data_IF_965436572667
#
_entry.id   IF_965436572667
#
_cell.length_a   1.000
_cell.length_b   1.000
_cell.length_c   1.000
_cell.angle_alpha   90.00
_cell.angle_beta   90.00
_cell.angle_gamma   90.00
#
_symmetry.space_group_name_H-M   'P 1'
#
loop_
_entity.id
_entity.type
_entity.pdbx_description
1 polymer ?
#
# COMPACT_ATOMS: atom_id res chain seq x y z
N UNK A 1 40.46 -9.04 -67.39
CA UNK A 1 41.41 -9.68 -66.91
C UNK A 1 40.15 -10.97 -66.74
N UNK A 2 40.88 -11.86 -67.92
CA UNK A 2 40.83 -13.33 -67.71
C UNK A 2 39.50 -13.86 -67.27
N UNK A 3 38.60 -14.45 -67.96
CA UNK A 3 38.57 -15.57 -68.07
C UNK A 3 37.22 -17.19 -67.61
N UNK A 4 36.40 -17.35 -67.50
CA UNK A 4 35.94 -17.97 -68.00
C UNK A 4 36.70 -19.62 -68.61
N UNK A 5 35.99 -20.64 -67.14
CA UNK A 5 36.26 -22.21 -67.28
C UNK A 5 35.96 -22.53 -65.76
N UNK A 6 35.10 -23.64 -65.89
CA UNK A 6 34.75 -24.63 -66.04
C UNK A 6 33.73 -25.44 -65.30
N UNK A 7 32.76 -25.93 -66.20
CA UNK A 7 31.60 -26.95 -65.68
C UNK A 7 32.42 -27.80 -65.07
N UNK A 8 31.12 -28.42 -64.06
CA UNK A 8 31.22 -30.06 -64.11
C UNK A 8 31.70 -30.78 -62.71
N UNK A 9 30.62 -31.03 -61.72
CA UNK A 9 30.00 -32.14 -61.00
C UNK A 9 28.20 -32.15 -60.77
N UNK A 10 27.87 -32.95 -62.35
CA UNK A 10 26.92 -33.59 -61.97
C UNK A 10 26.98 -34.75 -61.56
N UNK A 11 25.78 -35.42 -61.34
CA UNK A 11 25.20 -36.76 -60.64
C UNK A 11 25.07 -37.07 -59.20
N UNK A 12 24.81 -37.15 -58.47
CA UNK A 12 24.36 -38.21 -57.22
C UNK A 12 23.11 -37.45 -56.26
N UNK A 13 22.34 -37.65 -56.74
CA UNK A 13 21.53 -38.82 -56.65
C UNK A 13 20.35 -39.13 -54.68
N UNK A 14 19.28 -39.38 -54.97
CA UNK A 14 18.61 -39.16 -53.81
C UNK A 14 17.61 -38.16 -53.03
N UNK A 15 17.04 -37.63 -53.32
CA UNK A 15 15.40 -37.87 -52.72
C UNK A 15 15.41 -38.25 -51.75
N UNK A 16 15.46 -37.93 -50.63
CA UNK A 16 14.79 -38.26 -49.02
C UNK A 16 13.60 -37.25 -48.97
N UNK A 17 12.94 -38.16 -49.53
CA UNK A 17 11.11 -37.56 -50.00
C UNK A 17 11.07 -38.30 -48.33
N UNK A 18 11.25 -38.23 -47.14
CA UNK A 18 10.55 -38.89 -46.10
C UNK A 18 9.51 -38.64 -46.39
N UNK A 19 8.35 -39.62 -46.70
CA UNK A 19 6.88 -39.31 -46.48
C UNK A 19 6.78 -39.66 -45.18
N UNK A 20 6.39 -38.92 -44.16
CA UNK A 20 5.89 -38.83 -43.17
C UNK A 20 4.66 -39.44 -43.61
N UNK A 21 4.18 -40.79 -42.65
CA UNK A 21 3.11 -41.27 -42.54
C UNK A 21 2.21 -40.79 -41.85
N UNK A 22 1.61 -40.08 -42.44
CA UNK A 22 0.47 -39.34 -42.15
C UNK A 22 -0.31 -40.61 -41.26
N UNK A 23 -0.19 -41.10 -39.96
CA UNK A 23 -1.28 -41.91 -38.97
C UNK A 23 -2.39 -41.05 -39.14
N UNK A 24 -3.36 -41.28 -39.99
CA UNK A 24 -4.95 -40.59 -40.04
C UNK A 24 -5.23 -40.76 -38.12
N UNK A 25 -4.98 -39.49 -38.06
CA UNK A 25 -5.12 -38.74 -36.44
C UNK A 25 -6.31 -39.14 -36.12
N UNK A 26 -6.56 -40.26 -35.20
CA UNK A 26 -8.16 -40.52 -34.58
C UNK A 26 -8.66 -39.13 -34.10
N UNK A 27 -9.98 -38.98 -34.69
CA UNK A 27 -10.84 -37.33 -34.47
C UNK A 27 -11.70 -37.95 -32.85
N UNK A 28 -11.00 -37.42 -32.00
CA UNK A 28 -12.19 -37.17 -31.23
C UNK A 28 -13.24 -36.56 -31.15
N UNK A 29 -14.35 -37.09 -30.61
CA UNK A 29 -16.00 -37.00 -30.47
C UNK A 29 -16.15 -37.16 -29.34
N UNK A 30 -18.00 -36.34 -29.26
CA UNK A 30 -18.32 -36.52 -27.56
C UNK A 30 -19.85 -37.73 -27.97
N UNK A 31 -19.71 -37.96 -27.15
CA UNK A 31 -21.39 -38.95 -27.07
C UNK A 31 -21.83 -38.94 -25.85
N UNK A 32 -23.29 -38.34 -26.15
CA UNK A 32 -24.22 -38.02 -25.25
C UNK A 32 -23.30 -37.33 -23.93
N UNK A 33 -23.46 -35.67 -24.56
CA UNK A 33 -23.35 -34.43 -23.94
C UNK A 33 -24.74 -34.29 -23.29
N UNK A 34 -24.74 -33.96 -22.03
CA UNK A 34 -25.84 -33.32 -21.11
C UNK A 34 -25.49 -31.96 -20.44
N UNK A 35 -26.11 -31.14 -20.95
CA UNK A 35 -26.12 -30.13 -19.86
C UNK A 35 -27.47 -30.02 -19.24
N UNK A 36 -27.40 -29.88 -17.36
CA UNK A 36 -27.98 -29.81 -16.48
C UNK A 36 -28.02 -28.53 -15.76
N UNK A 37 -29.12 -27.39 -15.91
CA UNK A 37 -28.96 -26.60 -14.75
C UNK A 37 -29.70 -27.01 -13.72
N UNK A 38 -29.69 -27.40 -12.46
CA UNK A 38 -30.26 -27.44 -11.47
C UNK A 38 -30.52 -26.73 -10.05
N UNK A 39 -31.82 -25.94 -9.82
CA UNK A 39 -31.91 -25.14 -8.66
C UNK A 39 -32.41 -25.60 -7.98
N UNK A 40 -32.26 -25.66 -6.42
CA UNK A 40 -32.59 -25.87 -5.06
C UNK A 40 -33.71 -26.18 -4.87
N UNK A 41 -34.72 -25.03 -5.90
CA UNK A 41 -35.94 -25.42 -5.41
C UNK A 41 -36.87 -26.26 -6.79
N UNK A 42 -36.07 -26.77 -7.43
CA UNK A 42 -36.52 -27.35 -8.32
C UNK A 42 -37.23 -26.78 -10.10
N UNK A 43 -37.55 -25.77 -9.39
CA UNK A 43 -38.41 -24.34 -10.37
C UNK A 43 -38.25 -24.22 -11.87
N UNK A 44 -36.64 -23.99 -11.73
CA UNK A 44 -36.01 -23.44 -12.88
C UNK A 44 -34.66 -24.32 -13.32
N UNK A 45 -35.24 -26.01 -13.37
CA UNK A 45 -34.15 -27.17 -14.58
C UNK A 45 -34.80 -27.31 -15.60
N UNK A 46 -33.65 -27.43 -16.42
CA UNK A 46 -33.26 -27.28 -17.88
C UNK A 46 -32.48 -28.34 -18.02
N UNK A 47 -32.45 -29.50 -18.77
CA UNK A 47 -31.85 -29.92 -19.44
C UNK A 47 -31.53 -30.21 -21.06
N UNK A 48 -30.64 -29.79 -21.25
CA UNK A 48 -29.95 -29.47 -22.88
C UNK A 48 -29.16 -30.93 -22.93
N UNK A 49 -29.73 -31.64 -24.25
CA UNK A 49 -29.12 -32.46 -24.59
C UNK A 49 -28.03 -31.84 -26.24
N UNK A 50 -26.86 -31.46 -26.10
CA UNK A 50 -26.03 -31.80 -26.87
C UNK A 50 -25.78 -32.59 -27.77
N UNK A 51 -25.60 -32.18 -29.00
CA UNK A 51 -25.44 -32.88 -30.56
C UNK A 51 -24.40 -32.36 -31.38
N UNK A 52 -23.19 -33.02 -31.82
CA UNK A 52 -22.04 -32.23 -32.36
C UNK A 52 -22.62 -32.00 -33.44
N UNK A 53 -22.08 -31.01 -34.44
CA UNK A 53 -21.11 -29.70 -33.55
C UNK A 53 -22.34 -28.65 -33.65
N UNK A 54 -23.48 -28.51 -33.48
CA UNK A 54 -24.08 -27.31 -32.91
C UNK A 54 -24.20 -26.75 -31.45
N UNK A 55 -24.35 -25.49 -31.82
CA UNK A 55 -23.79 -25.25 -30.19
C UNK A 55 -25.29 -24.75 -29.27
N UNK A 56 -25.40 -24.46 -28.14
CA UNK A 56 -26.62 -24.58 -27.19
C UNK A 56 -27.29 -23.21 -28.24
N UNK A 57 -28.80 -23.15 -28.15
CA UNK A 57 -29.53 -22.73 -29.04
C UNK A 57 -29.51 -21.05 -27.88
N UNK A 58 -29.91 -21.30 -26.90
CA UNK A 58 -30.08 -19.78 -25.84
C UNK A 58 -28.88 -20.04 -24.79
N UNK A 59 -28.75 -18.36 -24.11
CA UNK A 59 -27.82 -18.29 -23.65
C UNK A 59 -28.48 -18.92 -22.13
N UNK A 60 -27.31 -19.48 -21.52
CA UNK A 60 -27.88 -20.13 -19.77
C UNK A 60 -27.18 -19.14 -19.31
N UNK A 61 -28.60 -18.27 -18.56
CA UNK A 61 -28.14 -17.92 -16.99
C UNK A 61 -28.52 -18.55 -15.46
N UNK A 62 -27.29 -18.48 -15.34
CA UNK A 62 -27.58 -18.64 -13.62
C UNK A 62 -27.83 -18.08 -12.49
N UNK A 63 -28.84 -18.50 -11.95
CA UNK A 63 -29.12 -17.56 -10.67
C UNK A 63 -28.11 -17.85 -9.39
N UNK A 64 -28.27 -17.55 -8.32
CA UNK A 64 -27.52 -17.48 -7.18
C UNK A 64 -27.26 -18.44 -6.60
N UNK A 65 -27.96 -20.02 -6.77
CA UNK A 65 -28.18 -20.76 -5.71
C UNK A 65 -28.04 -21.92 -6.95
N UNK A 66 -28.39 -21.68 -8.34
CA UNK A 66 -27.79 -22.11 -8.95
C UNK A 66 -26.83 -23.88 -9.63
N UNK A 67 -26.99 -24.85 -9.49
CA UNK A 67 -25.60 -25.60 -9.93
C UNK A 67 -25.89 -26.15 -11.95
N UNK A 68 -25.02 -25.45 -12.89
CA UNK A 68 -24.66 -26.29 -13.63
C UNK A 68 -23.66 -27.43 -14.07
N UNK A 69 -24.21 -28.41 -14.53
CA UNK A 69 -23.57 -29.78 -14.64
C UNK A 69 -23.44 -30.01 -15.75
N UNK A 70 -22.33 -30.48 -16.91
CA UNK A 70 -22.07 -30.87 -17.89
C UNK A 70 -21.38 -32.04 -17.68
N UNK A 71 -22.17 -32.80 -18.26
CA UNK A 71 -21.47 -34.49 -18.31
C UNK A 71 -21.75 -35.18 -19.78
N UNK A 72 -20.35 -35.75 -20.16
CA UNK A 72 -20.32 -36.41 -21.61
C UNK A 72 -19.31 -37.20 -21.44
N UNK A 73 -19.67 -37.79 -22.76
CA UNK A 73 -18.63 -39.24 -22.77
C UNK A 73 -17.85 -38.69 -23.95
N UNK A 74 -16.40 -39.13 -23.54
CA UNK A 74 -14.95 -39.22 -24.93
C UNK A 74 -15.53 -40.34 -25.47
N UNK A 75 -15.64 -40.09 -26.79
CA UNK A 75 -15.09 -41.22 -27.87
C UNK A 75 -14.18 -40.92 -29.12
N UNK A 76 -13.50 -41.66 -29.36
CA UNK A 76 -13.28 -42.23 -30.77
C UNK A 76 -13.97 -42.49 -31.65
N UNK A 77 -14.06 -41.08 -32.41
CA UNK A 77 -15.26 -41.18 -33.82
C UNK A 77 -14.81 -42.20 -34.62
N UNK A 78 -13.22 -42.49 -35.05
CA UNK A 78 -13.30 -43.58 -35.84
C UNK A 78 -13.47 -44.95 -35.39
N UNK A 79 -13.07 -45.31 -33.82
CA UNK A 79 -13.01 -46.52 -33.03
C UNK A 79 -14.59 -46.56 -32.42
N UNK A 80 -15.27 -45.68 -32.54
CA UNK A 80 -16.38 -45.40 -31.72
C UNK A 80 -16.10 -45.61 -29.93
N UNK A 81 -14.87 -45.92 -29.61
CA UNK A 81 -15.03 -46.72 -28.10
C UNK A 81 -14.85 -45.70 -27.74
N UNK A 82 -14.88 -45.70 -26.05
CA UNK A 82 -14.81 -44.76 -24.85
C UNK A 82 -13.06 -44.69 -24.50
N UNK A 83 -12.60 -43.55 -24.66
CA UNK A 83 -11.23 -43.05 -24.59
C UNK A 83 -11.15 -41.99 -23.65
N UNK A 84 -9.63 -42.07 -22.78
CA UNK A 84 -9.70 -41.44 -21.99
C UNK A 84 -8.66 -40.02 -22.30
N UNK A 85 -8.64 -38.75 -21.94
CA UNK A 85 -8.08 -37.42 -23.01
C UNK A 85 -7.12 -37.47 -21.75
N UNK A 86 -5.97 -37.00 -22.15
CA UNK A 86 -4.78 -36.52 -21.20
C UNK A 86 -4.93 -35.17 -21.10
N UNK A 87 -5.74 -34.14 -21.86
CA UNK A 87 -6.15 -33.00 -21.47
C UNK A 87 -7.71 -33.16 -21.61
N UNK A 88 -8.66 -32.07 -20.66
CA UNK A 88 -9.58 -31.87 -20.78
C UNK A 88 -10.30 -30.77 -19.11
N UNK A 89 -10.43 -29.42 -20.62
CA UNK A 89 -10.46 -28.50 -19.85
C UNK A 89 -11.70 -27.71 -20.49
N UNK A 90 -12.45 -27.03 -19.61
CA UNK A 90 -13.44 -25.90 -19.50
C UNK A 90 -13.05 -24.35 -19.97
N UNK A 91 -13.14 -24.15 -21.19
CA UNK A 91 -12.06 -22.69 -20.90
C UNK A 91 -13.69 -21.52 -20.90
N UNK A 92 -13.68 -20.63 -19.95
CA UNK A 92 -14.44 -20.09 -20.24
C UNK A 92 -13.74 -18.03 -20.61
N UNK A 93 -14.09 -18.05 -21.47
CA UNK A 93 -13.91 -17.19 -22.52
C UNK A 93 -14.55 -15.18 -22.05
N UNK A 94 -13.95 -14.59 -21.86
CA UNK A 94 -14.52 -13.36 -21.45
C UNK A 94 -15.11 -12.63 -22.73
N UNK A 95 -16.57 -11.84 -22.88
CA UNK A 95 -16.80 -11.49 -24.01
C UNK A 95 -16.53 -10.26 -24.40
N UNK A 96 -15.72 -9.36 -23.05
CA UNK A 96 -15.18 -8.74 -23.50
C UNK A 96 -13.52 -8.34 -23.48
N UNK A 97 -13.12 -7.14 -23.85
CA UNK A 97 -11.70 -8.00 -24.06
C UNK A 97 -10.32 -6.89 -22.70
N UNK A 98 -11.60 -7.02 -21.91
CA UNK A 98 -10.65 -6.92 -20.70
C UNK A 98 -11.44 -7.51 -19.57
N UNK A 99 -11.98 -8.76 -19.83
CA UNK A 99 -12.47 -9.60 -18.94
C UNK A 99 -11.23 -10.63 -19.07
N UNK A 100 -10.83 -11.75 -17.42
CA UNK A 100 -9.96 -12.54 -17.53
C UNK A 100 -10.81 -14.14 -18.04
N UNK A 101 -9.97 -14.74 -19.27
CA UNK A 101 -9.98 -15.97 -19.35
C UNK A 101 -10.08 -16.83 -18.71
N UNK A 102 -10.48 -17.68 -18.16
CA UNK A 102 -10.90 -19.03 -17.21
C UNK A 102 -10.58 -20.53 -17.24
N UNK A 103 -9.53 -21.00 -17.17
CA UNK A 103 -10.00 -22.76 -17.52
C UNK A 103 -9.83 -23.04 -16.09
N UNK A 104 -11.04 -24.03 -16.24
CA UNK A 104 -11.10 -25.35 -15.34
C UNK A 104 -10.92 -26.65 -16.02
N UNK A 105 -10.26 -27.74 -14.69
CA UNK A 105 -10.10 -28.79 -15.48
C UNK A 105 -11.17 -29.56 -15.08
N UNK A 106 -11.48 -30.83 -16.25
CA UNK A 106 -12.49 -31.33 -16.00
C UNK A 106 -12.29 -32.88 -15.43
N UNK A 107 -12.82 -33.46 -14.77
CA UNK A 107 -12.53 -35.12 -14.14
C UNK A 107 -13.03 -35.62 -15.06
N UNK A 108 -12.05 -36.70 -15.78
CA UNK A 108 -12.70 -37.98 -16.58
C UNK A 108 -12.27 -39.11 -15.75
N UNK A 109 -13.27 -39.91 -16.00
CA UNK A 109 -12.94 -41.59 -15.52
C UNK A 109 -12.07 -42.25 -16.27
N UNK A 110 -11.75 -43.38 -16.36
CA UNK A 110 -11.19 -44.67 -17.12
C UNK A 110 -11.89 -45.23 -18.58
N UNK A 111 -13.24 -44.78 -17.84
CA UNK A 111 -14.42 -45.07 -18.69
C UNK A 111 -14.53 -44.21 -20.04
N UNK A 112 -13.58 -42.97 -20.15
CA UNK A 112 -14.13 -41.73 -21.09
C UNK A 112 -15.09 -41.11 -20.62
N UNK A 113 -15.91 -41.25 -19.47
CA UNK A 113 -17.13 -40.66 -18.51
C UNK A 113 -15.95 -39.30 -18.05
N UNK A 114 -16.66 -38.07 -18.13
CA UNK A 114 -16.67 -36.62 -17.80
C UNK A 114 -17.52 -36.04 -17.09
N UNK A 115 -17.36 -35.32 -15.84
CA UNK A 115 -18.26 -34.61 -15.37
C UNK A 115 -17.71 -33.08 -14.85
N UNK A 116 -18.34 -32.06 -14.85
CA UNK A 116 -18.08 -30.66 -13.98
C UNK A 116 -19.40 -29.73 -13.54
N UNK A 117 -19.68 -29.79 -12.48
CA UNK A 117 -20.25 -28.96 -11.73
C UNK A 117 -19.14 -27.71 -11.14
N UNK A 118 -20.56 -26.42 -11.73
CA UNK A 118 -20.16 -24.96 -11.41
C UNK A 118 -21.23 -24.80 -10.64
N UNK A 119 -21.20 -24.79 -9.09
CA UNK A 119 -22.09 -24.08 -8.37
C UNK A 119 -22.14 -22.89 -8.36
N UNK A 120 -23.05 -22.02 -8.07
CA UNK A 120 -23.21 -20.57 -8.56
C UNK A 120 -23.12 -19.95 -7.11
N UNK A 121 -23.94 -20.98 -5.86
CA UNK A 121 -23.79 -20.29 -4.49
C UNK A 121 -22.15 -20.34 -3.81
N UNK A 122 -21.31 -21.53 -4.46
CA UNK A 122 -19.74 -21.33 -4.59
C UNK A 122 -19.18 -21.87 -5.49
N UNK A 123 -19.15 -20.69 -6.65
CA UNK A 123 -17.95 -20.79 -7.67
C UNK A 123 -16.03 -21.04 -7.19
N UNK A 124 -15.67 -21.81 -8.45
CA UNK A 124 -14.35 -21.88 -7.75
C UNK A 124 -13.67 -20.07 -7.89
N UNK A 125 -12.45 -20.35 -7.05
CA UNK A 125 -11.81 -18.76 -7.15
C UNK A 125 -11.51 -18.77 -8.04
N UNK A 126 -11.11 -19.16 -9.43
CA UNK A 126 -10.83 -18.29 -10.22
C UNK A 126 -12.23 -17.68 -10.93
N UNK A 127 -13.04 -17.97 -10.92
CA UNK A 127 -14.48 -17.42 -11.30
C UNK A 127 -14.48 -16.15 -10.50
N UNK A 128 -14.59 -15.80 -9.28
CA UNK A 128 -15.22 -14.69 -8.28
C UNK A 128 -14.07 -13.98 -8.88
N UNK A 129 -13.44 -13.42 -9.64
CA UNK A 129 -12.84 -12.48 -9.88
C UNK A 129 -13.19 -11.69 -11.51
N UNK A 130 -14.17 -12.59 -12.21
CA UNK A 130 -14.60 -12.40 -13.31
C UNK A 130 -15.83 -11.52 -13.88
N UNK A 131 -16.06 -11.25 -14.67
CA UNK A 131 -17.51 -10.60 -15.30
C UNK A 131 -18.33 -11.10 -15.71
N UNK A 132 -19.62 -11.68 -15.53
CA UNK A 132 -21.23 -11.36 -15.91
C UNK A 132 -21.51 -12.97 -17.11
N UNK A 133 -20.44 -12.66 -18.17
CA UNK A 133 -20.96 -13.55 -19.35
C UNK A 133 -19.99 -14.06 -19.93
N UNK A 134 -19.88 -15.49 -20.42
CA UNK A 134 -18.49 -16.15 -20.70
C UNK A 134 -18.85 -16.88 -21.95
N UNK A 135 -18.13 -17.30 -22.84
CA UNK A 135 -18.40 -17.93 -24.01
C UNK A 135 -17.85 -19.26 -23.50
N UNK A 136 -18.63 -20.98 -23.26
CA UNK A 136 -17.94 -21.78 -23.17
C UNK A 136 -17.23 -22.60 -24.01
N UNK A 137 -15.78 -23.02 -23.93
CA UNK A 137 -15.43 -23.95 -25.07
C UNK A 137 -14.99 -24.91 -24.49
N UNK A 138 -15.56 -26.22 -25.01
CA UNK A 138 -14.72 -27.16 -24.13
C UNK A 138 -13.65 -27.78 -25.56
N UNK A 139 -12.58 -28.11 -24.37
CA UNK A 139 -11.20 -28.50 -25.15
C UNK A 139 -10.56 -29.87 -24.55
N UNK A 140 -10.44 -30.51 -25.42
CA UNK A 140 -10.03 -31.57 -25.49
C UNK A 140 -8.83 -32.19 -26.01
N UNK A 141 -7.89 -33.08 -25.56
CA UNK A 141 -6.70 -32.73 -26.11
C UNK A 141 -5.90 -34.11 -25.90
N UNK A 142 -5.12 -34.43 -26.49
CA UNK A 142 -4.32 -36.32 -26.18
C UNK A 142 -3.14 -35.60 -26.91
N UNK A 143 -2.09 -36.22 -26.32
CA UNK A 143 -0.46 -35.89 -26.90
C UNK A 143 -0.06 -36.13 -28.16
N UNK A 144 -0.87 -36.86 -28.94
CA UNK A 144 -0.50 -37.35 -30.69
C UNK A 144 -0.97 -38.12 -31.45
N UNK A 145 -1.97 -38.68 -30.62
CA UNK A 145 -2.54 -39.75 -31.28
C UNK A 145 -3.82 -39.60 -32.10
N UNK A 146 -4.79 -38.21 -31.24
CA UNK A 146 -5.75 -37.82 -32.33
C UNK A 146 -5.27 -36.47 -32.20
N UNK A 147 -6.76 -36.00 -33.14
CA UNK A 147 -7.10 -34.35 -33.23
C UNK A 147 -7.31 -33.99 -31.94
N UNK A 148 -6.95 -32.72 -31.66
CA UNK A 148 -7.69 -32.06 -30.71
C UNK A 148 -9.25 -31.31 -30.82
N UNK A 149 -10.13 -31.63 -29.85
CA UNK A 149 -11.12 -31.23 -30.17
C UNK A 149 -11.53 -29.37 -29.41
N UNK A 150 -11.80 -28.83 -30.16
CA UNK A 150 -12.47 -27.66 -29.12
C UNK A 150 -13.85 -27.30 -29.77
N UNK A 151 -14.79 -27.42 -28.78
CA UNK A 151 -16.08 -27.32 -28.89
C UNK A 151 -16.87 -26.41 -28.67
N UNK A 152 -17.37 -24.94 -29.04
CA UNK A 152 -17.90 -24.31 -28.40
C UNK A 152 -19.43 -24.68 -27.67
N UNK A 153 -20.02 -24.81 -26.48
CA UNK A 153 -20.74 -24.99 -25.62
C UNK A 153 -21.83 -24.18 -25.91
N UNK A 154 -21.56 -22.91 -25.99
CA UNK A 154 -22.94 -21.38 -25.88
C UNK A 154 -22.51 -20.46 -24.99
N UNK A 155 -23.28 -19.93 -24.60
CA UNK A 155 -22.68 -18.50 -23.55
C UNK A 155 -23.45 -19.06 -21.87
N UNK A 156 -22.48 -18.57 -21.20
CA UNK A 156 -23.15 -19.00 -20.03
C UNK A 156 -23.04 -17.58 -19.24
N UNK A 157 -23.99 -16.81 -18.50
CA UNK A 157 -24.05 -16.03 -17.60
C UNK A 157 -24.38 -16.14 -16.41
N UNK A 158 -23.36 -15.88 -15.75
CA UNK A 158 -23.02 -15.87 -13.97
C UNK A 158 -23.51 -14.12 -13.36
N UNK A 159 -24.60 -14.49 -12.25
CA UNK A 159 -25.05 -13.00 -11.64
C UNK A 159 -23.91 -12.47 -10.92
N UNK A 160 -23.87 -11.02 -11.03
CA UNK A 160 -22.62 -10.00 -10.82
C UNK A 160 -22.71 -10.34 -8.83
N UNK A 161 -24.12 -10.15 -8.47
CA UNK A 161 -23.91 -10.17 -7.48
C UNK A 161 -23.12 -11.70 -6.29
N UNK A 162 -22.95 -12.35 -6.92
CA UNK A 162 -21.88 -13.57 -6.78
C UNK A 162 -20.52 -13.42 -6.76
N UNK A 163 -20.03 -12.52 -7.72
CA UNK A 163 -18.65 -12.06 -8.41
C UNK A 163 -18.08 -11.10 -7.17
N UNK A 164 -17.27 -11.53 -6.73
CA UNK A 164 -16.25 -10.23 -6.11
C UNK A 164 -15.23 -9.18 -6.64
N UNK A 165 -16.12 -7.96 -6.09
CA UNK A 165 -14.92 -7.19 -6.94
C UNK A 165 -13.55 -7.66 -6.50
N UNK A 166 -12.98 -7.04 -7.41
CA UNK A 166 -11.21 -7.96 -8.21
C UNK A 166 -10.37 -7.27 -6.87
N UNK A 167 -9.59 -7.39 -6.57
CA UNK A 167 -8.81 -7.26 -5.01
C UNK A 167 -7.69 -6.43 -5.62
N UNK A 168 -7.33 -5.09 -5.93
CA UNK A 168 -5.99 -4.86 -6.48
C UNK A 168 -4.81 -5.04 -6.06
N UNK A 169 -4.15 -6.02 -6.61
CA UNK A 169 -2.61 -6.67 -6.76
C UNK A 169 -1.96 -5.42 -7.00
N UNK A 170 -0.61 -5.64 -6.03
CA UNK A 170 0.11 -4.66 -5.63
C UNK A 170 0.84 -3.54 -7.15
N UNK A 171 0.54 -4.44 -8.18
CA UNK A 171 1.23 -4.25 -9.69
C UNK A 171 -0.26 -3.81 -10.21
N UNK A 172 -1.14 -3.61 -9.79
CA UNK A 172 -2.85 -2.92 -10.40
C UNK A 172 -2.58 -1.42 -9.98
N UNK A 173 -1.60 -0.51 -10.47
CA UNK A 173 -1.45 0.62 -10.46
C UNK A 173 -0.72 1.02 -11.75
N UNK A 174 -1.33 1.84 -12.89
CA UNK A 174 -2.31 1.59 -13.37
C UNK A 174 -2.55 1.14 -14.79
N UNK A 175 -3.72 0.52 -15.11
CA UNK A 175 -4.54 1.32 -15.60
C UNK A 175 -6.16 0.82 -15.87
N UNK A 176 -7.07 2.12 -15.96
CA UNK A 176 -8.22 2.33 -16.27
C UNK A 176 -8.27 1.78 -17.40
N UNK A 177 -9.34 1.03 -18.51
CA UNK A 177 -9.36 0.78 -19.67
C UNK A 177 -9.37 2.46 -20.53
N UNK A 178 -8.00 2.86 -21.04
CA UNK A 178 -8.21 3.81 -21.91
C UNK A 178 -6.66 4.56 -21.29
N UNK A 179 -6.01 4.56 -20.24
CA UNK A 179 -5.19 4.99 -19.58
C UNK A 179 -3.37 4.16 -19.53
N UNK A 180 -2.67 5.06 -20.66
CA UNK A 180 -1.62 4.23 -20.88
C UNK A 180 -0.48 4.09 -19.02
N UNK A 181 -0.54 3.00 -18.99
CA UNK A 181 0.51 2.37 -18.09
C UNK A 181 1.74 2.83 -17.74
N UNK A 182 2.41 3.80 -18.66
CA UNK A 182 3.60 4.55 -18.26
C UNK A 182 2.89 5.97 -18.74
N UNK A 183 2.78 6.50 -17.89
CA UNK A 183 2.46 8.41 -17.51
C UNK A 183 2.84 8.81 -16.62
N UNK A 184 3.51 9.82 -16.73
CA UNK A 184 4.52 10.87 -15.36
C UNK A 184 2.95 10.70 -14.13
N UNK A 185 3.67 10.42 -13.36
CA UNK A 185 2.61 10.69 -11.96
C UNK A 185 2.02 12.13 -11.61
N UNK A 186 0.87 12.72 -11.06
CA UNK A 186 0.99 13.78 -10.57
C UNK A 186 1.96 14.09 -9.68
N UNK A 187 2.55 15.32 -9.65
CA UNK A 187 3.38 15.63 -8.43
C UNK A 187 2.90 16.06 -7.26
N UNK A 188 3.21 15.72 -6.43
CA UNK A 188 2.64 15.67 -4.43
C UNK A 188 3.80 16.62 -4.46
N UNK A 189 3.24 17.99 -3.83
CA UNK A 189 3.75 18.77 -3.01
C UNK A 189 3.74 18.88 -1.79
N UNK A 190 4.79 18.58 -0.63
CA UNK A 190 4.64 19.01 0.91
C UNK A 190 3.86 20.09 1.29
N UNK A 191 2.64 20.48 1.87
CA UNK A 191 2.25 21.40 1.99
C UNK A 191 2.67 21.61 3.93
N UNK A 192 3.79 22.80 3.92
CA UNK A 192 4.26 22.83 5.17
C UNK A 192 2.81 24.03 6.04
N UNK A 193 2.92 23.67 7.26
CA UNK A 193 2.31 24.03 8.92
C UNK A 193 2.24 25.26 8.43
N UNK A 194 1.22 26.45 9.01
CA UNK A 194 1.31 27.48 8.49
C UNK A 194 1.75 28.47 9.92
N UNK A 195 2.33 29.23 10.14
CA UNK A 195 3.21 30.06 10.80
C UNK A 195 1.91 31.03 11.97
N UNK A 196 2.51 30.46 13.16
CA UNK A 196 1.37 31.28 13.97
C UNK A 196 1.20 32.61 13.86
N UNK A 197 0.02 33.28 13.85
CA UNK A 197 0.03 34.61 13.83
C UNK A 197 0.82 35.43 15.27
N UNK A 198 1.53 36.29 14.99
CA UNK A 198 2.07 36.95 16.43
C UNK A 198 1.14 38.32 16.43
N UNK A 199 1.30 39.07 17.75
CA UNK A 199 0.73 40.62 17.99
C UNK A 199 1.53 41.59 17.43
N UNK A 200 0.67 42.46 16.96
CA UNK A 200 1.37 43.79 16.57
C UNK A 200 2.15 44.45 17.40
N UNK A 201 2.96 45.19 17.08
CA UNK A 201 3.79 45.75 17.83
C UNK A 201 3.73 46.38 19.17
N UNK A 202 2.55 47.32 18.79
CA UNK A 202 1.92 48.06 19.57
C UNK A 202 1.00 47.38 20.76
N UNK A 203 0.83 46.22 20.47
CA UNK A 203 -0.07 45.40 22.06
C UNK A 203 0.95 44.91 22.84
N UNK A 204 2.37 44.66 22.10
CA UNK A 204 3.46 43.96 22.56
C UNK A 204 4.08 44.92 23.80
N UNK A 205 4.08 46.55 23.06
CA UNK A 205 4.59 47.18 23.97
C UNK A 205 4.04 47.95 24.97
N UNK A 206 2.51 47.98 24.71
CA UNK A 206 1.93 47.82 26.14
C UNK A 206 1.78 46.99 27.23
N UNK A 207 2.16 45.84 26.70
CA UNK A 207 2.60 44.69 27.98
C UNK A 207 3.39 45.18 28.45
N UNK A 208 4.31 45.33 27.59
CA UNK A 208 5.76 45.61 28.20
C UNK A 208 5.75 46.87 29.59
N UNK A 209 5.20 47.76 29.25
CA UNK A 209 4.88 49.41 29.91
C UNK A 209 4.04 48.70 31.62
N UNK A 210 2.84 47.52 31.06
CA UNK A 210 2.38 47.05 32.31
C UNK A 210 3.01 46.15 32.80
N UNK A 211 3.90 45.83 32.25
CA UNK A 211 4.72 44.70 33.24
C UNK A 211 5.88 45.31 34.15
N UNK A 212 6.61 46.79 33.33
CA UNK A 212 7.46 47.22 34.19
C UNK A 212 6.60 48.28 34.78
N UNK A 213 5.37 48.92 34.58
CA UNK A 213 4.50 49.67 36.06
C UNK A 213 4.68 49.08 37.14
N UNK A 214 4.61 48.42 37.57
CA UNK A 214 4.72 48.24 39.49
C UNK A 214 6.59 48.45 39.95
N UNK A 215 7.52 48.23 38.98
CA UNK A 215 8.95 48.50 39.00
C UNK A 215 9.42 50.35 38.93
N UNK A 216 8.12 51.13 38.29
CA UNK A 216 8.23 52.46 38.65
C UNK A 216 7.59 52.99 39.43
N UNK A 217 6.47 52.31 39.77
CA UNK A 217 5.68 52.45 41.28
C UNK A 217 6.59 52.74 42.50
N UNK A 218 7.39 51.24 42.63
CA UNK A 218 8.51 50.71 43.44
C UNK A 218 9.22 52.09 44.28
N UNK A 219 9.78 52.36 42.45
CA UNK A 219 10.97 53.42 42.68
C UNK A 219 10.54 55.07 43.41
N UNK A 220 9.32 54.93 42.63
CA UNK A 220 8.66 56.49 42.61
C UNK A 220 8.48 56.49 45.08
N UNK A 221 7.92 55.16 45.57
CA UNK A 221 7.70 54.96 46.76
C UNK A 221 9.22 55.20 47.23
N UNK A 222 10.08 54.32 46.95
CA UNK A 222 11.65 54.71 47.20
C UNK A 222 12.11 56.06 47.64
N UNK A 223 11.78 56.55 46.27
CA UNK A 223 12.39 58.04 47.04
C UNK A 223 11.32 58.83 47.71
N UNK A 224 10.34 58.47 48.11
CA UNK A 224 9.75 59.34 49.25
C UNK A 224 10.29 58.87 50.37
N UNK A 225 10.24 57.76 50.64
CA UNK A 225 11.08 56.74 51.77
C UNK A 225 12.15 56.81 52.13
N UNK A 226 13.10 57.42 51.06
CA UNK A 226 14.67 57.76 51.10
C UNK A 226 14.82 58.91 52.09
N UNK A 227 14.14 59.70 52.56
CA UNK A 227 14.12 60.84 53.46
C UNK A 227 13.92 60.27 55.18
N UNK A 228 13.54 59.52 54.56
CA UNK A 228 12.67 58.79 56.48
C UNK A 228 14.07 57.26 57.11
N UNK A 229 14.61 57.20 56.01
CA UNK A 229 15.24 56.35 56.11
C UNK A 229 16.83 56.72 56.40
N UNK A 230 17.75 56.33 57.66
CA UNK A 230 18.85 56.69 58.51
C UNK A 230 20.08 55.92 57.59
N UNK A 231 20.05 55.90 56.39
CA UNK A 231 21.65 55.52 55.68
C UNK A 231 22.78 55.40 56.40
N UNK A 232 23.27 54.43 57.21
CA UNK A 232 24.35 54.41 57.52
C UNK A 232 25.51 53.79 56.50
N UNK A 233 26.42 54.44 56.31
CA UNK A 233 27.50 54.36 55.91
C UNK A 233 28.06 52.66 55.75
N UNK A 234 27.71 51.58 54.61
CA UNK A 234 28.05 50.64 54.44
C UNK A 234 29.66 50.47 55.01
N UNK A 235 30.27 48.68 55.43
CA UNK A 235 31.41 48.68 55.70
C UNK A 235 31.88 48.27 54.11
N UNK A 236 33.34 48.47 54.06
CA UNK A 236 34.12 48.26 53.00
C UNK A 236 33.51 46.81 52.26
N UNK A 237 33.51 46.01 53.42
CA UNK A 237 32.97 44.28 52.94
C UNK A 237 31.59 44.27 52.55
N UNK A 238 30.91 45.18 52.65
CA UNK A 238 29.68 45.40 52.53
C UNK A 238 29.44 45.44 50.95
N UNK A 239 30.35 46.18 50.08
CA UNK A 239 30.70 46.67 48.98
C UNK A 239 31.36 45.74 48.34
N UNK A 240 31.98 45.43 48.82
CA UNK A 240 32.76 43.94 47.80
C UNK A 240 31.76 43.00 47.66
N UNK A 241 31.04 42.59 48.71
CA UNK A 241 30.17 41.36 48.67
C UNK A 241 28.92 41.87 47.35
N UNK A 242 28.83 43.27 47.43
CA UNK A 242 27.78 43.46 46.20
C UNK A 242 28.08 43.93 44.93
N UNK A 243 29.21 44.15 44.58
CA UNK A 243 30.16 43.46 43.57
C UNK A 243 29.74 42.64 43.17
N UNK A 244 30.38 41.66 43.44
CA UNK A 244 30.34 40.02 43.44
C UNK A 244 29.02 39.88 42.97
N UNK A 245 28.18 40.14 43.95
CA UNK A 245 26.09 39.73 43.56
C UNK A 245 26.45 40.30 42.37
N UNK A 246 27.00 41.76 41.68
CA UNK A 246 26.48 42.12 40.53
C UNK A 246 27.11 41.66 39.72
N UNK A 247 28.46 41.11 39.61
CA UNK A 247 28.87 40.64 38.53
C UNK A 247 28.47 39.37 38.11
N UNK A 248 27.39 38.46 39.50
CA UNK A 248 27.10 37.30 39.12
C UNK A 248 25.88 37.05 38.50
N UNK A 249 24.81 38.88 38.60
CA UNK A 249 24.11 38.98 38.12
C UNK A 249 24.00 39.77 36.49
N UNK A 250 25.15 40.09 36.13
CA UNK A 250 25.79 40.25 34.99
C UNK A 250 26.52 39.42 34.20
N UNK A 251 26.79 37.96 34.60
CA UNK A 251 27.02 36.87 34.37
C UNK A 251 25.34 36.14 34.26
N UNK A 252 24.68 36.18 34.62
CA UNK A 252 23.42 35.58 34.46
C UNK A 252 22.81 36.35 33.31
N UNK A 253 23.07 37.54 32.81
CA UNK A 253 22.51 38.03 31.80
C UNK A 253 23.08 38.25 30.50
N UNK A 254 24.06 38.26 30.97
CA UNK A 254 25.44 37.58 29.80
C UNK A 254 25.21 36.43 29.09
N UNK A 255 24.34 35.22 30.05
CA UNK A 255 24.27 34.14 29.46
C UNK A 255 23.10 33.55 28.98
N UNK A 256 21.78 34.68 29.83
CA UNK A 256 20.31 34.86 29.07
C UNK A 256 20.80 35.56 27.39
N UNK A 257 21.91 36.26 26.95
CA UNK A 257 22.01 36.56 25.85
C UNK A 257 22.77 36.03 25.12
N UNK A 258 23.20 35.06 25.10
CA UNK A 258 23.88 33.95 24.58
C UNK A 258 25.42 32.86 24.81
N UNK A 259 25.62 32.93 25.71
CA UNK A 259 26.50 32.28 26.81
C UNK A 259 26.17 30.89 26.82
N UNK A 260 27.15 29.90 26.49
CA UNK A 260 26.51 28.17 26.31
C UNK A 260 26.73 27.77 27.86
N UNK A 261 25.88 26.65 28.34
CA UNK A 261 26.09 26.67 29.35
C UNK A 261 27.15 25.64 30.00
N UNK A 262 28.28 25.16 29.31
CA UNK A 262 29.24 25.09 29.72
C UNK A 262 30.20 26.17 29.60
N UNK A 263 30.03 26.96 29.49
CA UNK A 263 30.86 28.21 29.35
C UNK A 263 30.83 29.12 30.57
N UNK A 264 29.52 29.36 31.15
CA UNK A 264 28.72 29.58 31.64
C UNK A 264 28.99 29.08 33.71
N UNK A 265 29.33 27.95 33.74
CA UNK A 265 28.82 26.93 34.15
C UNK A 265 29.86 27.05 35.56
N UNK A 266 31.58 27.01 34.69
CA UNK A 266 32.65 26.88 35.77
C UNK A 266 33.16 28.73 36.51
N UNK A 267 33.00 29.79 35.96
CA UNK A 267 32.46 31.83 36.19
C UNK A 267 31.89 31.46 36.99
N UNK A 268 30.06 31.19 37.06
CA UNK A 268 29.32 31.30 38.04
C UNK A 268 29.77 30.28 39.45
N UNK A 269 30.40 29.01 39.27
CA UNK A 269 30.72 28.46 40.67
C UNK A 269 31.62 29.00 41.35
N UNK A 270 32.82 29.64 40.50
CA UNK A 270 33.80 30.22 40.85
C UNK A 270 33.35 32.01 41.85
N UNK A 271 32.28 32.45 41.13
CA UNK A 271 31.65 33.49 41.68
C UNK A 271 30.80 33.42 42.78
N UNK A 272 29.75 31.84 42.85
CA UNK A 272 29.38 31.42 43.93
C UNK A 272 29.94 31.67 45.12
N UNK A 273 31.27 31.11 45.21
CA UNK A 273 32.06 30.52 46.16
C UNK A 273 32.74 31.70 46.80
N UNK A 274 33.20 32.70 46.00
CA UNK A 274 33.79 34.00 46.02
C UNK A 274 32.64 34.58 46.66
N UNK A 275 31.48 34.42 46.60
CA UNK A 275 30.20 35.92 47.26
C UNK A 275 29.61 34.94 48.73
N UNK A 276 29.99 33.36 48.86
CA UNK A 276 29.74 33.02 49.75
C UNK A 276 30.48 33.36 50.94
N UNK A 277 31.78 33.89 50.49
CA UNK A 277 33.30 33.91 51.63
C UNK A 277 32.87 35.66 52.07
N UNK A 278 32.55 36.19 50.94
CA UNK A 278 32.38 38.02 51.02
C UNK A 278 31.53 38.11 52.06
N UNK A 279 30.63 37.66 51.41
CA UNK A 279 29.35 37.56 52.40
C UNK A 279 29.36 37.16 54.00
N UNK A 280 30.23 36.18 53.90
CA UNK A 280 29.87 35.66 55.60
C UNK A 280 30.90 36.64 56.24
N UNK A 281 31.95 37.47 55.48
CA UNK A 281 32.76 38.33 55.86
C UNK A 281 31.53 39.80 56.04
N UNK A 282 31.16 40.54 55.25
CA UNK A 282 30.37 41.25 55.35
C UNK A 282 28.76 41.23 56.26
N UNK A 283 28.48 40.02 56.28
CA UNK A 283 27.14 39.92 57.18
C UNK A 283 27.97 39.73 58.92
N UNK A 284 29.10 39.59 59.18
CA UNK A 284 29.81 39.18 60.68
C UNK A 284 30.02 40.77 60.67
N UNK A 285 30.49 41.67 59.91
CA UNK A 285 31.08 42.93 60.30
C UNK A 285 29.94 43.79 60.29
N UNK A 286 28.85 43.37 59.73
CA UNK A 286 27.04 44.27 60.18
C UNK A 286 26.68 43.54 61.29
N UNK A 287 27.05 42.61 61.78
CA UNK A 287 26.61 41.85 63.13
C UNK A 287 27.19 42.55 64.22
N UNK A 288 28.51 42.76 64.10
CA UNK A 288 30.10 43.55 64.98
C UNK A 288 28.95 45.11 65.41
N UNK A 289 28.90 45.62 64.33
CA UNK A 289 28.22 47.21 64.02
C UNK A 289 27.20 47.28 65.01
N UNK A 290 26.19 46.49 64.60
CA UNK A 290 24.83 46.16 65.27
C UNK A 290 25.12 46.15 66.58
N UNK A 291 25.99 45.00 66.86
CA UNK A 291 26.18 44.81 68.87
C UNK A 291 27.00 45.99 69.48
N UNK A 292 27.99 46.86 68.69
CA UNK A 292 28.71 47.75 69.37
C UNK A 292 27.69 48.65 69.44
N UNK A 293 26.71 49.37 68.34
CA UNK A 293 25.19 50.21 68.55
C UNK A 293 24.53 49.72 69.49
N UNK A 294 24.51 49.23 70.67
CA UNK A 294 23.47 48.36 71.58
C UNK A 294 22.26 47.56 70.78
N UNK A 295 22.69 46.76 69.86
CA UNK A 295 21.59 45.67 69.67
C UNK A 295 21.50 44.35 70.36
N UNK A 296 20.36 43.94 70.53
CA UNK A 296 20.47 42.36 71.34
C UNK A 296 21.09 41.44 70.10
N UNK A 297 21.05 40.03 71.01
CA UNK A 297 22.68 39.37 70.29
C UNK A 297 21.72 38.57 69.09
#
# INVERSE_FOLDING_TARGET
>A
MLSFLRNAKILGLLTLLTATSVTAKGTLGIKAAKVAVTSPDGLNDATYTLKEPTPLPSPIALSENTNFKLAFTVIDTTSGESMYPQQAHLLLEGLQSDDDDVTLPITVKSNGKAQITINAAKPHPALLTTRGKFHLTLILSSLDEYTPLAYPLGELSIPESILQPRPRKRHDLPPRAGEPAFQPEQELFHTFKEDPKTVGWTKSGAGIIVTLAPWGVLFVFFGKLLPSLNFQAPPVSSYVFLLVLAAIETLIFIYWVGLKLYQLLPPFLALCAIAAYSGLIALREQRERRLKAGGTP
#
